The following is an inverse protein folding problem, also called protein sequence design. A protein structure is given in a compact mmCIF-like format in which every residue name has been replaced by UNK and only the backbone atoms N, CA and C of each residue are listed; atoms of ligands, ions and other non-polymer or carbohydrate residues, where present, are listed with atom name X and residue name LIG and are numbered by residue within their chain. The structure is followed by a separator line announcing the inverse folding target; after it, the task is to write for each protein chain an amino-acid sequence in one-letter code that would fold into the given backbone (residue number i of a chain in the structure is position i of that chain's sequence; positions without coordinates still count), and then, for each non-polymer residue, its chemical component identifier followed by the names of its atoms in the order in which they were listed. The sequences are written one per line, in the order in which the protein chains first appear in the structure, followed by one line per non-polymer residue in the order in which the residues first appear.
data_IF_418515649862
#
_entry.id   IF_418515649862
#
_cell.length_a   1.000
_cell.length_b   1.000
_cell.length_c   1.000
_cell.angle_alpha   90.00
_cell.angle_beta   90.00
_cell.angle_gamma   90.00
#
_symmetry.space_group_name_H-M   'P 1'
#
loop_
_entity.id
_entity.type
_entity.pdbx_description
1 polymer ?
#
# COMPACT_ATOMS: atom_id res chain seq x y z
N UNK A 1 -11.72 -2.10 -14.75
CA UNK A 1 -10.53 -2.63 -15.39
C UNK A 1 -9.29 -2.04 -14.60
N UNK A 2 -8.98 -0.92 -14.64
CA UNK A 2 -7.41 -0.06 -13.46
C UNK A 2 -6.75 -0.73 -12.53
N UNK A 3 -7.63 -1.41 -11.54
CA UNK A 3 -7.26 -2.09 -10.36
C UNK A 3 -7.17 -3.88 -10.55
N UNK A 4 -7.10 -4.22 -11.80
CA UNK A 4 -6.91 -5.65 -11.97
C UNK A 4 -5.41 -5.24 -12.72
N UNK A 5 -5.44 -4.33 -13.60
CA UNK A 5 -3.76 -4.01 -13.86
C UNK A 5 -3.23 -3.50 -12.98
N UNK A 6 -3.54 -2.72 -12.26
CA UNK A 6 -2.84 -2.35 -10.51
C UNK A 6 -2.12 -3.30 -10.10
N UNK A 7 -3.27 -4.43 -9.55
CA UNK A 7 -2.60 -5.42 -8.59
C UNK A 7 -2.15 -6.83 -9.42
N UNK A 8 -1.93 -6.41 -10.87
CA UNK A 8 -0.77 -7.09 -11.82
C UNK A 8 0.40 -6.71 -11.38
N UNK A 9 1.14 -5.06 -11.90
CA UNK A 9 2.06 -4.52 -11.42
C UNK A 9 2.43 -5.28 -9.71
N UNK A 10 1.77 -4.89 -8.93
CA UNK A 10 1.81 -4.54 -7.71
C UNK A 10 2.52 -6.47 -7.35
N UNK A 11 2.00 -7.32 -8.00
CA UNK A 11 2.18 -8.94 -8.10
C UNK A 11 3.43 -8.76 -9.10
N UNK A 12 3.88 -8.32 -9.88
CA UNK A 12 4.91 -8.44 -10.44
C UNK A 12 6.59 -7.71 -9.73
N UNK A 13 6.27 -6.54 -9.16
CA UNK A 13 7.27 -6.28 -8.22
C UNK A 13 7.38 -6.62 -7.00
N UNK A 14 5.80 -7.10 -6.70
CA UNK A 14 6.78 -8.09 -5.28
C UNK A 14 6.96 -9.79 -6.01
N UNK A 15 7.03 -10.09 -6.73
CA UNK A 15 8.20 -11.15 -7.71
C UNK A 15 9.78 -10.96 -7.50
N UNK A 16 9.81 -9.98 -8.18
CA UNK A 16 11.09 -9.34 -7.91
C UNK A 16 11.70 -9.31 -6.97
N UNK A 17 11.07 -9.04 -5.47
CA UNK A 17 11.68 -8.42 -4.51
C UNK A 17 12.52 -9.89 -3.98
N UNK A 18 13.53 -9.41 -3.27
CA UNK A 18 14.12 -10.58 -2.41
C UNK A 18 13.68 -10.83 -0.90
N UNK A 19 13.90 -11.91 -0.51
CA UNK A 19 13.35 -12.39 0.76
C UNK A 19 13.84 -10.83 1.67
N UNK A 20 13.00 -10.35 2.67
CA UNK A 20 13.34 -9.25 3.63
C UNK A 20 13.64 -7.68 3.12
N UNK A 21 12.92 -7.91 1.41
CA UNK A 21 12.78 -7.06 0.82
C UNK A 21 11.25 -5.92 1.09
N UNK A 22 11.14 -4.51 0.78
CA UNK A 22 10.48 -3.90 1.26
C UNK A 22 9.77 -2.81 -0.43
N UNK A 23 8.77 -3.13 -0.33
CA UNK A 23 7.56 -2.28 -1.91
C UNK A 23 6.41 -1.27 -1.64
N UNK A 24 6.56 -0.51 -2.06
CA UNK A 24 5.72 0.90 -1.81
C UNK A 24 4.66 0.36 -2.92
N UNK A 25 3.23 0.66 -2.40
CA UNK A 25 2.34 0.24 -3.74
C UNK A 25 1.69 2.19 -2.99
N UNK A 26 1.95 2.65 -4.17
CA UNK A 26 1.28 4.47 -4.33
C UNK A 26 0.16 4.14 -5.41
N UNK A 27 -0.85 5.60 -5.23
CA UNK A 27 -1.78 5.68 -6.59
C UNK A 27 -1.92 7.08 -6.24
N UNK A 28 -2.15 7.82 -7.13
CA UNK A 28 -2.70 9.54 -7.03
C UNK A 28 -4.43 9.65 -7.35
N UNK A 29 -5.60 8.25 -6.51
CA UNK A 29 -6.41 8.58 -6.64
C UNK A 29 -7.24 7.94 -4.89
N UNK A 30 -8.39 8.37 -4.58
CA UNK A 30 -8.83 8.28 -3.51
C UNK A 30 -9.74 6.89 -3.15
N UNK A 31 -10.42 6.17 -4.74
CA UNK A 31 -10.82 5.12 -4.72
C UNK A 31 -10.22 3.94 -4.15
N UNK A 32 -11.40 3.51 -3.19
CA UNK A 32 -10.60 2.25 -2.53
C UNK A 32 -10.80 0.87 -3.38
N UNK A 33 -11.32 0.84 -4.04
CA UNK A 33 -11.32 0.00 -5.50
C UNK A 33 -9.65 -0.04 -5.53
N UNK A 34 -9.10 0.75 -5.86
CA UNK A 34 -7.77 0.75 -6.70
C UNK A 34 -6.80 1.08 -5.79
N UNK A 35 -6.81 1.58 -3.87
CA UNK A 35 -6.16 1.74 -2.56
C UNK A 35 -6.30 0.28 -2.14
N UNK A 36 -7.22 0.22 -0.73
CA UNK A 36 -6.99 -0.97 0.00
C UNK A 36 -7.68 -2.17 -1.04
N UNK A 37 -8.50 -2.36 -1.79
CA UNK A 37 -9.46 -3.35 -2.31
C UNK A 37 -7.85 -3.85 -3.34
N UNK A 38 -7.10 -3.52 -4.05
CA UNK A 38 -6.01 -3.56 -4.68
C UNK A 38 -4.59 -4.99 -3.37
N UNK A 39 -4.22 -3.69 -2.48
CA UNK A 39 -3.68 -4.23 -1.68
C UNK A 39 -4.13 -5.78 -0.50
N UNK A 40 -5.17 -5.30 0.12
CA UNK A 40 -5.79 -6.68 0.85
C UNK A 40 -6.04 -7.61 -0.22
N UNK A 41 -6.77 -7.29 -1.42
CA UNK A 41 -6.46 -8.75 -2.51
C UNK A 41 -5.14 -9.70 -2.64
N UNK A 42 -4.00 -8.37 -2.21
CA UNK A 42 -2.69 -8.82 -3.07
C UNK A 42 -1.95 -10.23 -1.56
N UNK A 43 -2.78 -8.70 -0.25
CA UNK A 43 -2.09 -9.54 1.28
C UNK A 43 -2.32 -10.80 1.54
N UNK A 44 -3.74 -11.10 0.78
CA UNK A 44 -4.34 -12.32 1.15
C UNK A 44 -4.45 -13.10 0.10
N UNK A 45 -3.46 -13.45 -0.91
CA UNK A 45 -2.97 -14.07 -1.91
C UNK A 45 -1.44 -14.28 -1.59
N UNK A 46 -0.88 -13.90 -0.73
CA UNK A 46 0.28 -13.29 -0.60
C UNK A 46 0.83 -13.42 1.03
N UNK A 47 0.78 -14.69 1.72
CA UNK A 47 0.98 -15.15 2.99
C UNK A 47 2.75 -14.60 3.18
N UNK A 48 3.61 -14.62 2.27
CA UNK A 48 4.88 -13.98 2.46
C UNK A 48 4.99 -12.55 2.56
N UNK A 49 4.32 -11.69 2.35
CA UNK A 49 3.43 -10.39 2.57
C UNK A 49 3.15 -9.98 3.72
N UNK A 50 3.17 -8.85 4.49
CA UNK A 50 2.22 -7.95 5.55
C UNK A 50 2.44 -6.55 5.21
N UNK A 51 1.46 -5.82 5.47
CA UNK A 51 1.98 -3.95 5.48
C UNK A 51 2.13 -4.05 6.88
N UNK A 52 3.12 -3.06 6.75
CA UNK A 52 4.20 -2.58 7.75
C UNK A 52 3.56 -0.91 8.14
N UNK A 53 2.77 -1.67 9.49
CA UNK A 53 2.37 -0.37 10.40
C UNK A 53 3.46 1.12 10.07
N UNK A 54 2.62 2.33 9.23
CA UNK A 54 3.56 3.50 9.37
C UNK A 54 2.76 4.99 10.38
N UNK A 55 1.68 4.16 11.39
CA UNK A 55 1.45 4.98 12.26
C UNK A 55 2.04 5.80 12.71
N UNK A 56 3.12 5.05 13.62
CA UNK A 56 3.87 5.56 13.87
C UNK A 56 5.22 6.11 13.43
N UNK A 57 5.20 6.43 12.09
CA UNK A 57 6.37 7.22 11.41
C UNK A 57 5.96 8.47 11.64
N UNK A 58 6.76 9.05 11.27
CA UNK A 58 7.11 10.85 10.65
C UNK A 58 5.74 11.11 9.67
N UNK A 59 5.53 10.33 9.62
CA UNK A 59 4.29 10.41 8.60
C UNK A 59 2.98 10.26 9.03
N UNK A 60 2.92 10.40 10.19
CA UNK A 60 1.67 10.27 10.96
C UNK A 60 0.71 11.19 11.06
N UNK A 61 1.02 12.25 10.35
CA UNK A 61 0.09 13.10 9.91
C UNK A 61 -0.62 12.90 8.43
N UNK A 62 -0.55 11.76 8.15
CA UNK A 62 -1.05 11.59 6.57
C UNK A 62 -1.93 10.30 6.84
N UNK A 63 -2.05 9.44 7.88
CA UNK A 63 -2.75 8.39 8.40
C UNK A 63 -3.73 8.50 8.02
N UNK A 64 -3.96 7.00 6.89
CA UNK A 64 -5.69 6.53 6.67
C UNK A 64 -6.58 6.73 7.79
N UNK A 65 -7.79 7.10 7.42
CA UNK A 65 -8.50 7.49 8.51
C UNK A 65 -9.15 6.21 8.87
N UNK A 66 -8.83 4.87 8.09
CA UNK A 66 -10.17 3.75 8.48
C UNK A 66 -9.04 3.06 8.72
N UNK A 67 -7.42 2.92 8.09
CA UNK A 67 -6.58 1.77 8.04
C UNK A 67 -5.41 1.97 8.53
N UNK A 68 -5.09 2.62 9.49
CA UNK A 68 -4.12 3.21 10.15
C UNK A 68 -2.48 2.84 9.82
N UNK A 69 -2.57 1.60 9.72
CA UNK A 69 -1.11 0.90 8.61
C UNK A 69 -0.86 1.39 7.25
N UNK A 70 -1.80 2.54 6.64
CA UNK A 70 -1.55 2.94 5.48
C UNK A 70 -1.29 4.51 5.55
N UNK A 71 -1.25 5.19 4.60
CA UNK A 71 -1.23 6.48 4.78
C UNK A 71 -2.25 6.91 3.13
N UNK A 72 -2.92 8.23 3.95
CA UNK A 72 -3.46 8.79 2.40
C UNK A 72 -3.40 10.28 2.89
N UNK A 73 -3.29 10.87 1.48
CA UNK A 73 -3.15 12.53 1.60
C UNK A 73 -5.09 13.15 0.77
N UNK A 74 -5.65 13.95 1.67
CA UNK A 74 -6.82 14.23 1.02
C UNK A 74 -6.72 16.07 0.53
N UNK A 75 -7.45 16.18 -0.61
CA UNK A 75 -7.13 17.63 -0.92
C UNK A 75 -7.88 18.85 0.55
N UNK A 76 -8.62 18.61 0.95
CA UNK A 76 -9.15 19.08 1.81
C UNK A 76 -8.22 19.01 3.39
N UNK A 77 -7.95 18.51 3.56
CA UNK A 77 -6.84 17.84 4.71
C UNK A 77 -5.55 18.90 4.39
N UNK A 78 -4.59 17.99 3.34
CA UNK A 78 -3.68 18.23 3.18
C UNK A 78 -2.81 19.26 2.43
N UNK A 79 -4.08 19.89 1.42
CA UNK A 79 -3.50 20.74 0.49
C UNK A 79 -2.62 20.75 -0.17
N UNK A 80 -2.84 19.16 -0.68
CA UNK A 80 -2.46 18.68 -2.18
C UNK A 80 -3.16 17.33 -2.52
N UNK A 81 -3.07 16.53 -4.46
CA UNK A 81 -4.11 16.02 -4.24
C UNK A 81 -3.93 14.65 -3.24
N UNK A 82 -4.76 13.71 -3.69
CA UNK A 82 -5.28 12.86 -2.90
C UNK A 82 -4.14 11.16 -3.09
N UNK A 83 -3.88 11.26 -2.54
CA UNK A 83 -2.92 10.13 -2.63
C UNK A 83 -3.45 8.69 -1.92
N UNK A 84 -2.72 7.63 -2.03
CA UNK A 84 -2.67 6.65 -1.37
C UNK A 84 -1.34 6.20 -1.48
N UNK A 85 -0.91 5.18 -0.02
CA UNK A 85 0.50 4.97 0.16
C UNK A 85 0.22 3.30 1.23
N UNK A 86 1.03 2.22 0.39
CA UNK A 86 0.97 1.05 1.62
C UNK A 86 2.77 0.78 1.69
N UNK A 87 3.10 0.22 2.15
CA UNK A 87 4.34 0.00 2.84
C UNK A 87 4.05 -1.46 2.90
N UNK A 88 4.49 -2.57 2.22
CA UNK A 88 4.30 -3.94 2.42
C UNK A 88 5.79 -4.62 2.43
N UNK A 89 6.14 -5.64 3.30
CA UNK A 89 7.08 -6.18 3.84
C UNK A 89 6.99 -7.26 3.15
N UNK A 90 8.21 -8.06 2.86
CA UNK A 90 8.61 -9.61 2.10
C UNK A 90 9.27 -10.27 3.87
N UNK A 91 8.75 -11.55 3.88
CA UNK A 91 9.09 -12.30 5.16
C UNK A 91 10.64 -12.64 4.73
N UNK A 92 11.75 -12.60 5.03
CA UNK A 92 12.89 -13.03 5.46
C UNK A 92 12.53 -14.43 5.30
N UNK A 93 13.43 -15.29 4.07
CA UNK A 93 13.37 -16.77 3.72
C UNK A 93 14.19 -17.06 5.14
N UNK A 94 13.33 -18.34 5.64
CA UNK A 94 13.75 -19.33 6.48
C UNK A 94 15.26 -19.55 6.58
#
# INVERSE_FOLDING_TARGET
ELAAVQGAILRAGADALRPGGTLVYSTCTISPAENEGVVEAFLARRPDFTAEDLSASDWSLWQHGSRPMYLQTLPHRDRTDGFFIARLRRSEAA
#
